data_IF_561228364430
#
_entry.id   IF_561228364430
#
_cell.length_a   1.000
_cell.length_b   1.000
_cell.length_c   1.000
_cell.angle_alpha   90.00
_cell.angle_beta   90.00
_cell.angle_gamma   90.00
#
_symmetry.space_group_name_H-M   'P 1'
#
loop_
_entity.id
_entity.type
_entity.pdbx_description
1 polymer ?
#
# COMPACT_ATOMS: atom_id res chain seq x y z
N UNK A 1 14.16 3.45 12.93
CA UNK A 1 14.50 4.40 12.02
C UNK A 1 14.65 3.18 11.32
N UNK A 2 14.17 2.94 9.88
CA UNK A 2 14.84 2.03 8.92
C UNK A 2 16.02 2.41 7.86
N UNK A 3 17.34 1.81 8.27
CA UNK A 3 18.15 1.83 7.75
C UNK A 3 18.21 1.17 6.62
N UNK A 4 18.41 1.73 5.21
CA UNK A 4 18.57 1.16 3.90
C UNK A 4 19.90 0.90 3.70
N UNK A 5 20.70 -0.32 4.07
CA UNK A 5 21.60 -0.60 3.46
C UNK A 5 21.39 -0.82 1.59
N UNK A 6 22.93 -0.56 1.20
CA UNK A 6 22.87 -0.78 -0.77
C UNK A 6 22.56 -2.13 -0.77
N UNK A 7 21.71 -2.85 -1.68
CA UNK A 7 21.85 -3.95 -2.25
C UNK A 7 20.28 -4.43 -2.41
N UNK A 8 19.10 -4.38 -1.55
CA UNK A 8 18.17 -4.01 -2.30
C UNK A 8 16.71 -3.41 -2.00
N UNK A 9 15.94 -3.25 -3.38
CA UNK A 9 14.50 -2.58 -3.09
C UNK A 9 13.85 -3.15 -2.01
N UNK A 10 13.10 -2.27 -0.94
CA UNK A 10 12.58 -2.85 -0.28
C UNK A 10 11.19 -3.51 -0.74
N UNK A 11 10.52 -4.38 -0.13
CA UNK A 11 8.94 -4.47 -0.67
C UNK A 11 8.45 -4.54 0.81
N UNK A 12 7.12 -4.44 0.84
CA UNK A 12 6.26 -4.15 1.76
C UNK A 12 5.04 -5.07 1.75
N UNK A 13 4.83 -5.85 2.58
CA UNK A 13 3.35 -6.08 3.30
C UNK A 13 3.07 -5.13 4.02
N UNK A 14 1.65 -4.84 3.72
CA UNK A 14 1.19 -3.52 4.11
C UNK A 14 -0.48 -4.60 4.49
N UNK A 15 -1.04 -5.14 6.03
CA UNK A 15 -2.06 -5.25 6.16
C UNK A 15 -2.96 -4.40 6.90
N UNK A 16 -4.55 -4.03 6.49
CA UNK A 16 -5.09 -3.67 7.18
C UNK A 16 -6.40 -3.82 7.43
N UNK A 17 -6.90 -4.27 9.03
CA UNK A 17 -8.14 -4.23 9.35
C UNK A 17 -8.90 -3.43 8.84
N UNK A 18 -10.00 -3.43 8.08
CA UNK A 18 -10.79 -2.71 8.41
C UNK A 18 -12.79 -2.45 8.94
N UNK A 19 -13.22 -1.58 9.45
CA UNK A 19 -14.76 -2.18 10.11
C UNK A 19 -15.44 -2.70 8.78
N UNK A 20 -16.83 -3.26 9.41
CA UNK A 20 -17.80 -4.22 8.67
C UNK A 20 -18.21 -3.47 7.69
N UNK A 21 -18.06 -2.14 7.83
CA UNK A 21 -19.18 -1.38 5.99
C UNK A 21 -17.34 -0.10 5.83
N UNK A 22 -16.43 -0.56 5.78
CA UNK A 22 -15.95 0.80 5.40
C UNK A 22 -16.50 1.22 3.51
N UNK A 23 -16.95 2.19 3.63
CA UNK A 23 -17.66 2.79 2.58
C UNK A 23 -16.55 3.98 1.78
N UNK A 24 -14.93 3.87 2.11
CA UNK A 24 -14.45 5.38 1.61
C UNK A 24 -13.42 4.70 0.73
N UNK A 25 -12.35 5.23 0.17
CA UNK A 25 -11.41 5.46 -0.27
C UNK A 25 -10.33 5.36 0.62
N UNK A 26 -9.31 4.39 0.74
CA UNK A 26 -7.92 4.23 1.22
C UNK A 26 -6.33 4.69 0.49
N UNK A 27 -6.06 5.21 1.23
CA UNK A 27 -5.02 5.83 0.51
C UNK A 27 -3.82 5.59 1.49
N UNK A 28 -2.92 4.34 1.06
CA UNK A 28 -1.63 4.21 1.28
C UNK A 28 -0.58 4.93 0.95
N UNK A 29 0.14 6.01 1.71
CA UNK A 29 1.20 6.50 1.50
C UNK A 29 2.75 5.98 1.76
N UNK A 30 3.89 5.66 0.67
CA UNK A 30 4.73 4.79 1.05
C UNK A 30 5.99 5.66 0.89
N UNK A 31 6.69 6.20 1.59
CA UNK A 31 8.47 6.62 1.27
C UNK A 31 9.26 5.71 1.14
N UNK A 32 9.61 5.06 0.49
CA UNK A 32 11.41 4.38 -0.08
C UNK A 32 12.49 5.24 0.09
N UNK A 33 13.18 4.21 1.28
CA UNK A 33 14.51 4.96 1.81
C UNK A 33 15.41 5.29 0.78
N UNK A 34 15.04 4.93 -0.63
CA UNK A 34 15.72 5.79 -1.75
C UNK A 34 15.35 6.89 -2.20
N UNK A 35 13.63 7.43 -1.73
CA UNK A 35 12.78 8.00 -2.26
C UNK A 35 12.23 8.00 -4.21
N UNK A 36 12.73 6.92 -4.68
CA UNK A 36 12.31 6.61 -6.18
C UNK A 36 11.31 5.93 -5.87
N UNK A 37 10.32 6.06 -6.88
CA UNK A 37 8.77 5.84 -6.85
C UNK A 37 8.35 4.55 -7.10
N UNK A 38 7.31 4.51 -6.50
CA UNK A 38 6.66 3.10 -6.02
C UNK A 38 6.69 2.27 -7.69
N UNK A 39 6.44 1.27 -8.03
CA UNK A 39 6.89 0.45 -9.11
C UNK A 39 5.81 -0.44 -9.01
N UNK A 40 4.97 -1.39 -8.27
CA UNK A 40 3.90 -2.58 -7.93
C UNK A 40 3.17 -2.55 -6.49
N UNK A 41 1.44 -2.18 -7.21
CA UNK A 41 0.69 -2.45 -5.93
C UNK A 41 0.68 -4.15 -6.53
N UNK A 42 -0.02 -5.08 -5.38
CA UNK A 42 -0.65 -5.90 -5.56
C UNK A 42 -2.32 -5.69 -5.87
N UNK A 43 -3.08 -5.06 -5.18
CA UNK A 43 -4.20 -4.46 -5.32
C UNK A 43 -4.40 -2.87 -4.74
N UNK A 44 -5.06 -2.31 -5.65
CA UNK A 44 -5.31 -0.43 -5.80
C UNK A 44 -4.67 -0.34 -7.03
N UNK A 45 -4.95 1.23 -7.00
CA UNK A 45 -4.52 2.32 -7.91
C UNK A 45 -3.10 2.72 -7.43
N UNK A 46 -2.12 1.99 -8.39
CA UNK A 46 -0.51 2.80 -8.40
C UNK A 46 -0.57 4.10 -8.76
N UNK A 47 0.38 4.70 -7.67
CA UNK A 47 0.71 5.98 -8.21
C UNK A 47 2.14 6.36 -7.42
N UNK A 48 3.19 7.35 -7.76
CA UNK A 48 4.52 7.28 -7.61
C UNK A 48 4.66 7.42 -6.12
N UNK A 49 3.92 7.50 -4.87
CA UNK A 49 4.03 7.63 -4.11
C UNK A 49 3.24 7.28 -3.09
N UNK A 50 2.43 6.68 -3.90
CA UNK A 50 1.10 5.75 -2.80
C UNK A 50 0.57 4.67 -3.66
N UNK A 51 -0.49 4.54 -2.80
CA UNK A 51 -1.38 2.94 -3.62
C UNK A 51 -2.84 3.48 -2.91
N UNK A 52 -3.74 3.96 -3.82
CA UNK A 52 -5.53 4.01 -3.84
C UNK A 52 -6.34 3.20 -3.94
N UNK A 53 -6.58 2.51 -2.92
CA UNK A 53 -7.70 1.67 -2.37
C UNK A 53 -9.33 1.84 -3.08
N UNK A 54 -9.70 1.75 -3.63
CA UNK A 54 -11.04 2.61 -3.68
C UNK A 54 -12.12 2.09 -3.05
N UNK A 55 -13.14 2.48 -2.38
CA UNK A 55 -14.40 2.32 -1.86
C UNK A 55 -15.26 0.52 -2.37
N UNK A 56 -15.01 0.70 -3.50
CA UNK A 56 -15.40 -0.37 -4.50
C UNK A 56 -14.30 -1.72 -4.02
N UNK A 57 -13.14 -1.84 -4.02
CA UNK A 57 -12.50 -2.95 -3.62
C UNK A 57 -12.17 -3.08 -2.08
N UNK A 58 -12.93 -2.36 -1.66
CA UNK A 58 -12.56 -2.40 0.07
C UNK A 58 -14.67 -3.32 0.36
N UNK A 59 -15.47 -2.75 -0.51
CA UNK A 59 -16.74 -3.30 -0.10
C UNK A 59 -16.68 -4.74 0.42
N UNK A 60 -17.42 -5.06 1.60
CA UNK A 60 -17.33 -6.15 2.33
C UNK A 60 -16.19 -7.14 2.39
N UNK A 61 -14.83 -6.26 2.40
CA UNK A 61 -13.85 -6.86 3.49
C UNK A 61 -13.77 -6.19 4.69
N UNK A 62 -13.39 -6.96 5.83
CA UNK A 62 -12.84 -6.77 6.99
C UNK A 62 -11.51 -6.69 7.35
N UNK A 63 -10.78 -7.04 6.15
CA UNK A 63 -9.13 -7.39 6.14
C UNK A 63 -8.68 -7.10 4.81
N UNK A 64 -7.73 -6.42 4.51
CA UNK A 64 -7.16 -5.99 3.22
C UNK A 64 -5.20 -6.62 3.20
N UNK A 65 -5.01 -6.96 2.44
CA UNK A 65 -3.31 -7.20 2.44
C UNK A 65 -3.18 -6.83 1.11
N UNK A 66 -2.18 -5.97 1.02
CA UNK A 66 -1.29 -5.51 -0.31
C UNK A 66 0.18 -5.49 -0.18
N UNK A 67 0.59 -6.48 -0.92
CA UNK A 67 1.99 -5.91 -1.49
C UNK A 67 2.33 -5.15 -2.63
N UNK A 68 3.88 -4.48 -1.95
CA UNK A 68 3.98 -3.06 -2.33
C UNK A 68 5.53 -2.99 -2.70
N UNK A 69 6.17 -2.28 -3.74
CA UNK A 69 7.89 -2.26 -4.41
C UNK A 69 7.99 -0.96 -5.09
#
# INVERSE_FOLDING_TARGET
EATGGAGNRPHWRVEIALPESFGADLIVHIHPPSREALRSASLGELHADRVVLPASVLAGRNKVTIEVS
#
